data_IF_296726044857
#
_entry.id   IF_296726044857
#
_cell.length_a   1.000
_cell.length_b   1.000
_cell.length_c   1.000
_cell.angle_alpha   90.00
_cell.angle_beta   90.00
_cell.angle_gamma   90.00
#
_symmetry.space_group_name_H-M   'P 1'
#
loop_
_entity.id
_entity.type
_entity.pdbx_description
1 polymer ?
#
# COMPACT_ATOMS: atom_id res chain seq x y z
N UNK A 1 -0.96 6.10 5.42
CA UNK A 1 -1.01 4.96 5.86
C UNK A 1 -2.30 4.62 6.97
N UNK A 2 -3.21 3.39 7.23
CA UNK A 2 -3.95 3.44 7.99
C UNK A 2 -3.40 2.88 9.78
N UNK A 3 -2.46 3.22 9.52
CA UNK A 3 -1.40 2.75 11.58
C UNK A 3 -1.08 3.98 11.31
N UNK A 4 -1.76 4.62 12.93
CA UNK A 4 -0.82 5.79 13.43
C UNK A 4 0.42 5.03 14.28
N UNK A 5 1.45 5.10 14.48
CA UNK A 5 2.63 5.04 15.27
C UNK A 5 2.57 6.29 15.63
N UNK A 6 2.29 6.31 17.20
CA UNK A 6 2.17 7.47 17.68
C UNK A 6 1.29 7.44 19.15
N UNK A 7 1.52 8.70 20.01
CA UNK A 7 0.21 8.92 21.20
C UNK A 7 -0.88 8.69 21.21
N UNK A 8 -1.24 8.78 19.67
CA UNK A 8 -2.82 9.25 19.38
C UNK A 8 -3.58 7.82 18.72
N UNK A 9 -3.82 7.18 19.79
CA UNK A 9 -4.54 5.93 20.02
C UNK A 9 -6.24 5.33 19.15
N UNK A 10 -5.80 6.28 17.88
CA UNK A 10 -7.29 6.64 16.98
C UNK A 10 -7.93 5.19 16.53
N UNK A 11 -6.56 4.32 16.11
CA UNK A 11 -7.24 2.84 15.80
C UNK A 11 -6.65 1.96 16.78
N UNK A 12 -7.01 0.70 16.68
CA UNK A 12 -7.61 -0.46 17.53
C UNK A 12 -5.64 -0.72 18.14
N UNK A 13 -4.98 -0.79 19.38
CA UNK A 13 -4.17 -0.36 19.75
C UNK A 13 -3.38 -0.92 18.66
N UNK A 14 -2.29 -0.44 18.74
CA UNK A 14 -0.47 -0.44 18.30
C UNK A 14 -0.49 -2.01 17.47
N UNK A 15 -0.94 -1.52 16.15
CA UNK A 15 -0.45 -2.96 14.99
C UNK A 15 0.50 -3.10 15.19
N UNK A 16 1.67 -4.32 15.72
CA UNK A 16 3.28 -4.02 15.65
C UNK A 16 3.46 -4.93 14.36
N UNK A 17 4.30 -4.50 13.87
CA UNK A 17 4.65 -5.41 12.48
C UNK A 17 4.64 -6.95 12.95
N UNK A 18 5.28 -7.11 13.84
CA UNK A 18 5.22 -9.30 14.60
C UNK A 18 3.80 -9.38 14.62
N UNK A 19 3.00 -8.52 15.06
CA UNK A 19 1.47 -8.86 15.15
C UNK A 19 0.99 -8.80 14.08
N UNK A 20 1.04 -7.93 13.27
CA UNK A 20 0.61 -8.34 11.76
C UNK A 20 1.11 -9.75 10.71
N UNK A 21 2.34 -9.68 11.23
CA UNK A 21 2.93 -10.94 10.62
C UNK A 21 2.84 -12.34 11.25
N UNK A 22 2.29 -12.62 12.64
CA UNK A 22 1.95 -13.47 13.27
C UNK A 22 0.55 -13.89 12.64
N UNK A 23 -0.23 -12.53 12.55
CA UNK A 23 -1.55 -13.10 12.09
C UNK A 23 -1.71 -13.33 10.88
N UNK A 24 -0.92 -12.60 9.84
CA UNK A 24 -0.30 -13.20 8.04
C UNK A 24 -0.39 -14.61 8.15
N UNK A 25 0.00 -15.24 9.28
CA UNK A 25 0.68 -16.50 9.03
C UNK A 25 -0.31 -17.03 9.21
N UNK A 26 -0.74 -16.78 10.03
CA UNK A 26 -2.46 -17.38 10.63
C UNK A 26 -3.54 -17.98 9.30
N UNK A 27 -3.36 -16.74 8.68
CA UNK A 27 -3.81 -16.63 7.54
C UNK A 27 -3.89 -17.69 6.22
N UNK A 28 -2.39 -16.58 5.87
CA UNK A 28 -1.35 -17.69 4.85
C UNK A 28 -1.60 -19.41 5.02
N UNK A 29 -1.72 -19.84 6.85
CA UNK A 29 -1.43 -21.40 6.69
C UNK A 29 -2.67 -22.20 6.75
N UNK A 30 -3.82 -21.45 6.37
CA UNK A 30 -5.10 -21.57 6.16
C UNK A 30 -5.56 -21.84 4.23
N UNK A 31 -4.35 -21.31 3.58
CA UNK A 31 -4.61 -21.27 2.11
C UNK A 31 -6.09 -20.18 1.96
N UNK A 32 -6.10 -18.94 2.56
CA UNK A 32 -7.13 -18.07 2.41
C UNK A 32 -6.18 -17.35 1.78
N UNK A 33 -6.87 -16.81 0.48
CA UNK A 33 -6.60 -15.29 -0.60
C UNK A 33 -6.63 -14.45 0.04
N UNK A 34 -5.83 -13.39 0.30
CA UNK A 34 -5.59 -12.52 1.00
C UNK A 34 -4.72 -11.16 0.48
N UNK A 35 -5.27 -9.97 0.17
CA UNK A 35 -4.39 -8.81 -0.30
C UNK A 35 -4.07 -7.95 0.63
N UNK A 36 -3.09 -7.14 0.31
CA UNK A 36 -2.82 -6.19 2.00
C UNK A 36 -1.98 -5.22 1.14
N UNK A 37 -2.47 -3.81 1.24
CA UNK A 37 -1.73 -2.22 0.90
C UNK A 37 -1.10 -2.53 2.30
N UNK A 38 0.63 -2.45 2.68
CA UNK A 38 0.60 -2.11 4.00
C UNK A 38 1.91 -1.03 4.27
N UNK A 39 2.99 -1.62 3.24
CA UNK A 39 4.18 -0.13 3.19
C UNK A 39 3.57 0.69 2.06
N UNK A 40 4.82 1.82 1.86
CA UNK A 40 5.08 2.36 0.49
C UNK A 40 5.74 3.73 1.22
N UNK A 41 6.19 5.03 0.01
CA UNK A 41 6.53 6.11 -0.09
C UNK A 41 6.07 7.37 -0.81
N UNK A 42 6.21 8.26 0.05
CA UNK A 42 5.87 9.55 -0.52
C UNK A 42 7.36 10.63 -0.84
N UNK A 43 7.43 11.05 -2.21
CA UNK A 43 8.31 11.48 -2.05
C UNK A 43 10.20 10.74 -1.79
N UNK A 44 10.87 10.87 -0.85
CA UNK A 44 12.12 10.89 0.20
C UNK A 44 11.55 10.24 1.01
N UNK A 45 10.04 10.03 1.90
CA UNK A 45 9.69 9.43 2.78
C UNK A 45 9.11 8.04 2.37
N UNK A 46 9.56 7.15 3.56
CA UNK A 46 9.22 5.89 3.47
C UNK A 46 8.35 5.21 4.47
N UNK A 47 7.27 4.90 4.63
CA UNK A 47 6.37 4.18 5.35
C UNK A 47 6.30 2.80 5.52
N UNK A 48 6.73 2.26 6.75
CA UNK A 48 6.82 0.94 7.00
C UNK A 48 8.26 0.20 6.82
N UNK A 49 8.35 -0.96 7.06
CA UNK A 49 9.44 -1.46 6.66
C UNK A 49 8.38 -2.81 5.31
N UNK A 50 9.23 -3.18 4.84
CA UNK A 50 8.45 -4.42 3.82
C UNK A 50 8.05 -5.87 4.70
N UNK A 51 7.11 -5.80 4.58
CA UNK A 51 6.91 -7.69 4.89
C UNK A 51 7.95 -8.85 4.61
N UNK A 52 8.52 -9.38 5.77
CA UNK A 52 9.30 -10.35 5.61
C UNK A 52 8.76 -11.75 4.25
N UNK A 53 9.99 -11.96 3.73
CA UNK A 53 9.84 -12.57 2.42
C UNK A 53 9.04 -13.96 3.00
N UNK A 54 9.47 -14.90 3.75
CA UNK A 54 9.17 -15.81 4.21
C UNK A 54 7.60 -16.32 4.47
N UNK A 55 6.87 -14.99 3.92
CA UNK A 55 5.28 -14.76 4.17
C UNK A 55 5.16 -15.47 3.13
N UNK A 56 5.59 -15.46 1.89
CA UNK A 56 6.08 -16.07 0.51
C UNK A 56 4.62 -15.04 -0.42
N UNK A 57 4.72 -14.09 0.12
CA UNK A 57 3.40 -13.30 -1.00
C UNK A 57 4.41 -12.62 -1.81
N UNK A 58 3.93 -12.17 -3.07
CA UNK A 58 4.14 -11.42 -4.14
C UNK A 58 3.69 -10.04 -4.04
N UNK A 59 4.91 -9.13 -3.91
CA UNK A 59 5.25 -7.53 -3.44
C UNK A 59 4.75 -6.71 -5.05
N UNK A 60 4.24 -6.20 -5.09
CA UNK A 60 3.35 -5.45 -6.09
C UNK A 60 3.44 -3.86 -6.10
N UNK A 61 4.30 -3.34 -6.74
CA UNK A 61 4.21 -1.64 -6.41
C UNK A 61 3.13 -0.93 -6.97
N UNK A 62 2.41 0.13 -6.95
CA UNK A 62 0.91 0.92 -7.34
C UNK A 62 1.60 2.04 -7.26
N UNK A 63 1.46 3.04 -8.67
CA UNK A 63 1.62 4.44 -8.55
C UNK A 63 0.33 5.09 -7.84
N UNK A 64 -0.04 5.33 -6.79
CA UNK A 64 -1.33 5.86 -6.30
C UNK A 64 -1.50 7.38 -6.63
N UNK A 65 -0.61 7.90 -7.64
CA UNK A 65 -0.46 9.42 -7.97
C UNK A 65 -0.11 9.80 -6.60
N UNK A 66 -0.64 11.49 -6.91
CA UNK A 66 -0.30 12.88 -5.89
C UNK A 66 -0.59 12.66 -4.83
N UNK A 67 0.48 12.77 -3.52
CA UNK A 67 -0.24 12.79 -2.22
C UNK A 67 -1.17 13.93 -1.89
N UNK A 68 -2.57 13.57 -1.62
CA UNK A 68 -3.16 14.74 -1.00
C UNK A 68 -2.68 16.28 -0.28
N UNK A 69 -1.85 14.89 1.18
CA UNK A 69 -0.93 15.60 1.96
C UNK A 69 0.27 17.10 1.53
N UNK A 70 0.82 16.65 0.92
CA UNK A 70 1.88 17.17 -0.28
C UNK A 70 1.15 18.34 -1.01
N UNK A 71 0.07 17.72 -1.59
CA UNK A 71 -0.81 18.85 -2.45
C UNK A 71 -1.33 20.22 -1.70
N UNK A 72 -1.43 19.52 -0.58
CA UNK A 72 -2.01 20.71 0.69
C UNK A 72 -0.66 21.63 0.92
N UNK A 73 0.38 20.72 1.10
CA UNK A 73 1.42 21.91 1.88
C UNK A 73 2.02 22.45 -0.04
N UNK A 74 1.41 22.63 -0.97
CA UNK A 74 2.26 23.23 -2.12
C UNK A 74 3.42 22.53 -2.60
N UNK A 75 3.44 21.06 -2.19
CA UNK A 75 4.33 19.86 -3.25
C UNK A 75 3.46 19.27 -4.21
N UNK A 76 4.34 18.56 -5.11
CA UNK A 76 3.30 17.65 -5.87
C UNK A 76 4.25 15.85 -6.05
N UNK A 77 4.83 15.93 -4.60
CA UNK A 77 5.47 14.75 -4.34
C UNK A 77 4.23 13.16 -4.87
N UNK A 78 4.67 12.20 -5.55
CA UNK A 78 4.26 10.99 -5.80
C UNK A 78 4.21 10.04 -4.65
N UNK A 79 3.02 9.30 -4.72
CA UNK A 79 2.95 8.28 -3.52
C UNK A 79 2.91 6.95 -4.74
N UNK A 80 3.89 5.46 -3.88
CA UNK A 80 4.37 3.99 -4.38
C UNK A 80 3.72 3.71 -3.49
N UNK A 81 3.00 2.61 -3.27
CA UNK A 81 2.35 1.47 -2.58
C UNK A 81 2.74 0.29 -3.02
N UNK A 82 2.79 -0.54 -1.87
CA UNK A 82 3.00 -1.75 -1.90
C UNK A 82 1.65 -2.84 -1.56
N UNK A 83 1.23 -3.95 -2.86
CA UNK A 83 0.31 -4.61 -2.20
C UNK A 83 1.19 -5.71 -2.48
N UNK A 84 0.65 -6.50 -1.44
CA UNK A 84 1.15 -8.10 -1.19
C UNK A 84 -0.11 -8.65 -1.57
N UNK A 85 0.17 -10.06 -2.13
CA UNK A 85 -0.70 -11.17 -2.90
C UNK A 85 -0.41 -12.08 -2.27
N UNK A 86 -1.34 -13.18 -1.45
CA UNK A 86 -0.64 -14.52 -1.47
C UNK A 86 -1.32 -15.36 -2.46
N UNK A 87 0.14 -16.28 -2.57
CA UNK A 87 -0.01 -17.48 -4.00
C UNK A 87 -1.38 -17.80 -3.70
N UNK A 88 -2.54 -18.20 -3.04
CA UNK A 88 -3.91 -18.67 -3.26
C UNK A 88 -4.85 -17.87 -4.08
N UNK A 89 -4.61 -16.35 -3.85
CA UNK A 89 -5.14 -15.14 -4.58
C UNK A 89 -4.65 -15.22 -6.06
N UNK A 90 -3.27 -15.60 -6.32
CA UNK A 90 -2.55 -15.55 -7.83
C UNK A 90 -3.07 -17.12 -8.48
N UNK A 91 -3.49 -18.11 -7.55
CA UNK A 91 -3.52 -19.31 -8.40
C UNK A 91 -5.32 -19.19 -8.56
N UNK A 92 -5.69 -18.49 -7.94
CA UNK A 92 -7.57 -18.17 -8.43
C UNK A 92 -7.80 -16.68 -9.34
N UNK A 93 -6.51 -15.82 -9.11
CA UNK A 93 -7.48 -14.88 -10.11
C UNK A 93 -6.00 -15.05 -11.27
N UNK A 94 -6.15 -14.22 -12.28
CA UNK A 94 -5.81 -14.01 -13.07
C UNK A 94 -5.13 -12.18 -13.38
N UNK A 95 -4.13 -11.72 -12.73
CA UNK A 95 -3.82 -9.99 -12.34
C UNK A 95 -3.89 -9.55 -14.01
N UNK A 96 -4.53 -8.51 -14.29
CA UNK A 96 -5.08 -8.04 -15.32
C UNK A 96 -4.17 -6.37 -15.18
N UNK A 97 -2.64 -5.78 -15.94
CA UNK A 97 -2.43 -4.67 -15.83
C UNK A 97 -3.16 -3.67 -16.51
N UNK A 98 -4.25 -3.15 -16.11
CA UNK A 98 -4.72 -2.04 -17.08
C UNK A 98 -4.13 -0.86 -17.30
N UNK A 99 -3.54 -0.17 -18.37
CA UNK A 99 -2.73 1.19 -18.43
C UNK A 99 -3.63 2.05 -18.01
N UNK A 100 -2.49 3.14 -17.62
CA UNK A 100 -3.94 4.28 -17.87
C UNK A 100 -4.01 5.00 -19.00
N UNK A 101 -5.21 5.28 -19.35
CA UNK A 101 -5.53 6.01 -20.52
C UNK A 101 -5.15 7.26 -19.83
N UNK A 102 -4.40 8.13 -20.77
CA UNK A 102 -4.13 9.57 -20.80
C UNK A 102 -5.26 10.55 -20.25
N UNK A 103 -4.94 10.79 -19.02
CA UNK A 103 -6.05 11.96 -18.94
C UNK A 103 -6.07 13.15 -19.30
N UNK A 104 -7.34 13.72 -20.03
CA UNK A 104 -7.30 15.34 -20.82
C UNK A 104 -6.38 15.93 -19.81
N UNK A 105 -5.93 16.31 -20.64
CA UNK A 105 -5.19 17.91 -19.97
C UNK A 105 -6.57 18.68 -19.83
N UNK A 106 -6.47 19.02 -18.45
CA UNK A 106 -7.02 20.21 -17.84
C UNK A 106 -6.36 21.38 -18.30
N UNK A 107 -7.35 22.38 -19.21
CA UNK A 107 -6.96 23.75 -19.59
C UNK A 107 -6.10 24.13 -18.30
N UNK A 108 -5.45 25.22 -18.81
CA UNK A 108 -5.06 26.34 -17.91
C UNK A 108 -6.22 27.16 -17.68
N UNK A 109 -6.95 27.58 -16.28
CA UNK A 109 -7.21 28.71 -15.85
C UNK A 109 -6.30 30.16 -15.64
N UNK A 110 -6.07 30.42 -16.69
CA UNK A 110 -5.58 32.04 -16.86
C UNK A 110 -6.83 33.06 -16.25
N UNK A 111 -6.39 33.54 -14.45
CA UNK A 111 -6.62 34.95 -13.95
C UNK A 111 -5.68 35.72 -14.05
#
# INVERSE_FOLDING_TARGET
MGTSIGRDLRYAGQMTQERLVEGLEGVLARHLSVALSYDGSTGEKVYGPPLPSHLGMTRTHIHTGRSSQCTLSGKADETIESLYLSSDLEAEFEMVRVGKEAAPRQHELLV
#
